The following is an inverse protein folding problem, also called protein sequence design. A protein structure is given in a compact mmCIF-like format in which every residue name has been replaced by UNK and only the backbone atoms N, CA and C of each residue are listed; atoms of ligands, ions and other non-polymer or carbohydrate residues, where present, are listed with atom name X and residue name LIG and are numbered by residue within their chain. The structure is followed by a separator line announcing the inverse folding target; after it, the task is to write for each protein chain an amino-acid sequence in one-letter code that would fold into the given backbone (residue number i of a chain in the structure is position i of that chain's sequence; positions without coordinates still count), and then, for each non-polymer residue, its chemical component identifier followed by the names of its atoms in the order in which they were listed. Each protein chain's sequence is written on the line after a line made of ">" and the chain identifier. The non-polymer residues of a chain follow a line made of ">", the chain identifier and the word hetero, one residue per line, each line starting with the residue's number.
data_IF_713062609751
#
_entry.id   IF_713062609751
#
_cell.length_a   1.000
_cell.length_b   1.000
_cell.length_c   1.000
_cell.angle_alpha   90.00
_cell.angle_beta   90.00
_cell.angle_gamma   90.00
#
_symmetry.space_group_name_H-M   'P 1'
#
loop_
_entity.id
_entity.type
_entity.pdbx_description
1 polymer ?
#
# COMPACT_ATOMS: atom_id res chain seq x y z
N UNK A 1 -22.47 1.50 16.64
CA UNK A 1 -21.48 0.83 16.91
C UNK A 1 -20.74 1.41 18.05
N UNK A 2 -19.00 0.99 18.36
CA UNK A 2 -18.46 1.58 19.22
C UNK A 2 -18.01 2.80 18.38
N UNK A 3 -17.74 3.20 17.60
CA UNK A 3 -17.22 5.00 17.12
C UNK A 3 -18.33 5.42 15.99
N UNK A 4 -18.55 6.15 15.45
CA UNK A 4 -19.66 7.10 15.03
C UNK A 4 -18.82 7.35 13.51
N UNK A 5 -17.67 7.62 13.16
CA UNK A 5 -16.76 7.70 12.10
C UNK A 5 -15.34 7.12 12.65
N UNK A 6 -15.00 6.43 11.31
CA UNK A 6 -13.58 5.84 11.52
C UNK A 6 -12.75 6.04 10.23
N UNK A 7 -11.75 5.95 9.97
CA UNK A 7 -10.68 6.15 8.61
C UNK A 7 -10.19 4.86 8.46
N UNK A 8 -10.34 4.37 7.54
CA UNK A 8 -9.77 2.68 7.39
C UNK A 8 -9.71 2.70 5.79
N UNK A 9 -8.06 1.88 5.12
CA UNK A 9 -8.03 1.44 3.93
C UNK A 9 -9.46 1.12 3.19
N UNK A 10 -9.60 1.27 1.65
CA UNK A 10 -10.33 0.97 1.08
C UNK A 10 -10.56 -0.35 0.79
N UNK A 11 -10.11 -1.25 0.91
CA UNK A 11 -10.02 -2.64 1.17
C UNK A 11 -10.71 -2.99 2.01
N UNK A 12 -10.47 -2.82 3.08
CA UNK A 12 -11.48 -2.78 4.17
C UNK A 12 -12.71 -3.06 4.48
N UNK A 13 -13.51 -2.20 3.07
CA UNK A 13 -14.72 -2.17 3.34
C UNK A 13 -15.00 -3.86 2.53
N UNK A 14 -14.32 -4.46 2.15
CA UNK A 14 -14.55 -5.54 1.46
C UNK A 14 -14.22 -6.78 2.68
N UNK A 15 -15.32 -8.16 1.82
CA UNK A 15 -15.04 -9.53 2.29
C UNK A 15 -13.42 -9.41 2.27
N UNK A 16 -12.66 -10.29 3.35
CA UNK A 16 -13.14 -10.83 4.51
C UNK A 16 -13.36 -9.84 6.17
N UNK A 17 -13.15 -8.64 5.33
CA UNK A 17 -12.78 -7.58 6.62
C UNK A 17 -14.53 -7.34 7.33
N UNK A 18 -15.55 -6.94 6.46
CA UNK A 18 -16.60 -7.36 7.00
C UNK A 18 -17.86 -7.76 5.69
N UNK A 19 -18.84 -8.53 6.33
CA UNK A 19 -19.68 -9.16 5.46
C UNK A 19 -20.35 -7.59 4.92
N UNK A 20 -21.23 -8.11 3.47
CA UNK A 20 -22.21 -7.55 2.67
C UNK A 20 -23.06 -7.08 4.01
N UNK A 21 -23.84 -6.95 4.76
CA UNK A 21 -24.75 -6.53 6.43
C UNK A 21 -24.58 -5.83 6.77
N UNK A 22 -23.03 -5.74 7.31
CA UNK A 22 -22.31 -4.41 7.85
C UNK A 22 -22.26 -3.54 6.91
N UNK A 23 -21.89 -4.06 5.56
CA UNK A 23 -21.23 -2.95 4.72
C UNK A 23 -22.60 -1.78 4.23
N UNK A 24 -24.06 -2.32 4.41
CA UNK A 24 -24.92 -1.71 4.14
C UNK A 24 -25.08 -0.86 5.66
N UNK A 25 -24.72 -0.57 6.29
CA UNK A 25 -24.62 -0.08 7.70
C UNK A 25 -23.85 0.94 7.45
N UNK A 26 -22.66 1.31 6.36
CA UNK A 26 -21.68 2.17 6.75
C UNK A 26 -21.88 3.09 5.46
N UNK A 27 -21.43 3.97 5.27
CA UNK A 27 -21.14 4.77 4.04
C UNK A 27 -19.95 6.00 3.90
N UNK A 28 -19.43 5.55 2.94
CA UNK A 28 -18.10 6.41 2.63
C UNK A 28 -18.66 8.08 2.94
N UNK A 29 -18.19 8.69 3.79
CA UNK A 29 -17.94 10.06 3.85
C UNK A 29 -16.73 10.85 2.83
N UNK A 30 -15.59 10.31 2.92
CA UNK A 30 -14.88 11.25 1.75
C UNK A 30 -13.57 9.77 1.55
N UNK A 31 -13.08 10.28 0.65
CA UNK A 31 -12.35 9.33 -0.01
C UNK A 31 -10.85 10.19 -0.30
N UNK A 32 -9.53 9.48 0.02
CA UNK A 32 -8.14 10.11 0.33
C UNK A 32 -7.92 10.28 -1.09
N UNK A 33 -7.72 10.50 -1.96
CA UNK A 33 -6.90 10.33 -3.33
C UNK A 33 -5.51 10.58 -3.00
N UNK A 34 -4.58 10.12 -3.88
CA UNK A 34 -2.90 9.96 -4.01
C UNK A 34 -2.05 9.04 -3.09
N UNK A 35 -2.83 8.45 -1.93
CA UNK A 35 -2.59 7.24 -1.60
C UNK A 35 -1.32 6.94 -2.26
N UNK A 36 -0.08 6.69 -1.61
CA UNK A 36 1.08 6.26 -2.31
C UNK A 36 0.63 4.46 -1.74
N UNK A 37 0.43 3.54 -2.88
CA UNK A 37 1.18 2.27 -2.90
C UNK A 37 2.02 1.73 -1.42
N UNK A 38 1.64 0.54 -0.58
CA UNK A 38 2.55 0.24 0.32
C UNK A 38 3.80 -0.60 -1.28
N UNK A 39 5.22 0.19 -0.38
CA UNK A 39 6.79 -0.13 -0.70
C UNK A 39 7.01 -1.12 -0.16
N UNK A 40 7.92 -1.74 -0.60
CA UNK A 40 9.11 -2.82 -0.33
C UNK A 40 10.46 -1.78 -0.26
N UNK A 41 10.88 -1.53 1.48
CA UNK A 41 11.73 -1.06 1.46
C UNK A 41 13.12 -1.98 1.49
N UNK A 42 14.85 -1.89 1.40
CA UNK A 42 15.39 -2.64 0.74
C UNK A 42 16.72 -1.45 2.11
N UNK A 43 17.52 -2.58 3.33
CA UNK A 43 18.05 -1.62 4.11
C UNK A 43 19.77 -0.94 3.38
N UNK A 44 19.77 0.11 3.58
CA UNK A 44 20.57 0.87 2.56
C UNK A 44 22.73 -0.17 3.12
N UNK A 45 22.44 -0.91 3.69
CA UNK A 45 23.63 -1.82 4.49
C UNK A 45 23.79 -3.02 3.47
N UNK A 46 22.54 -3.40 2.52
CA UNK A 46 23.01 -4.36 1.19
C UNK A 46 23.46 -3.60 0.24
N UNK A 47 24.47 -4.18 0.02
CA UNK A 47 25.40 -3.66 -1.13
C UNK A 47 25.01 -4.17 -2.38
N UNK A 48 25.14 -2.61 -3.07
CA UNK A 48 24.41 -2.10 -4.57
C UNK A 48 23.89 -3.30 -5.41
N UNK A 49 25.13 -4.42 -5.68
CA UNK A 49 24.90 -5.31 -6.38
C UNK A 49 23.55 -5.95 -6.06
N UNK A 50 23.86 -6.95 -4.82
CA UNK A 50 22.59 -7.38 -4.13
C UNK A 50 21.60 -6.78 -4.15
N UNK A 51 21.43 -5.38 -3.84
CA UNK A 51 19.85 -4.62 -3.63
C UNK A 51 19.37 -4.82 -5.11
N UNK A 52 20.63 -4.22 -6.07
CA UNK A 52 20.04 -4.23 -7.88
C UNK A 52 19.25 -6.19 -8.20
N UNK A 53 19.73 -7.06 -7.74
CA UNK A 53 19.60 -8.51 -7.72
C UNK A 53 18.27 -8.94 -6.77
N UNK A 54 18.06 -8.09 -5.77
CA UNK A 54 16.52 -8.55 -5.15
C UNK A 54 15.29 -7.74 -6.05
N UNK A 55 15.69 -6.10 -6.13
CA UNK A 55 14.70 -6.30 -6.95
C UNK A 55 14.28 -6.60 -8.39
N UNK A 56 14.77 -7.11 -8.82
CA UNK A 56 15.20 -8.03 -10.45
C UNK A 56 14.24 -8.81 -9.94
N UNK A 57 14.80 -9.95 -9.03
CA UNK A 57 14.07 -10.93 -8.39
C UNK A 57 12.18 -10.38 -8.25
N UNK A 58 12.47 -9.48 -7.50
CA UNK A 58 10.91 -9.21 -7.31
C UNK A 58 10.09 -9.04 -8.54
N UNK A 59 10.69 -7.88 -9.25
CA UNK A 59 10.02 -8.08 -10.40
C UNK A 59 9.40 -9.00 -11.42
N UNK A 60 10.06 -9.94 -10.97
CA UNK A 60 9.66 -11.47 -11.70
C UNK A 60 8.22 -12.04 -11.23
N UNK A 61 7.98 -11.17 -10.20
CA UNK A 61 6.43 -11.52 -9.37
C UNK A 61 5.44 -10.68 -10.56
N UNK A 62 5.91 -10.39 -11.13
CA UNK A 62 4.99 -9.56 -12.11
C UNK A 62 4.80 -10.55 -13.28
N UNK A 63 5.41 -11.56 -13.43
CA UNK A 63 5.30 -12.58 -14.63
C UNK A 63 4.07 -13.24 -14.48
N UNK A 64 2.82 -13.59 -15.49
CA UNK A 64 1.86 -14.18 -15.48
C UNK A 64 1.87 -15.24 -14.60
N UNK A 65 2.76 -16.37 -14.90
CA UNK A 65 3.47 -17.32 -13.98
C UNK A 65 3.43 -17.09 -12.11
N UNK A 66 3.79 -15.94 -11.84
CA UNK A 66 4.08 -15.68 -10.68
C UNK A 66 2.91 -14.67 -9.75
N UNK A 67 2.63 -14.08 -10.80
CA UNK A 67 1.44 -12.95 -10.38
C UNK A 67 0.68 -12.86 -9.11
N UNK A 68 0.00 -14.15 -9.55
CA UNK A 68 -1.08 -14.93 -8.18
C UNK A 68 -0.71 -14.65 -7.08
N UNK A 69 0.52 -14.98 -7.00
CA UNK A 69 1.16 -14.55 -5.40
C UNK A 69 0.82 -13.24 -5.19
N UNK A 70 1.42 -11.86 -5.80
CA UNK A 70 0.67 -10.55 -5.87
C UNK A 70 -0.94 -10.06 -5.67
N UNK A 71 -1.34 -10.93 -5.90
CA UNK A 71 -3.08 -10.40 -6.09
C UNK A 71 -3.57 -11.25 -4.63
N UNK A 72 -3.05 -12.60 -4.27
CA UNK A 72 -3.45 -13.25 -3.44
C UNK A 72 -2.64 -12.54 -1.77
N UNK A 73 -1.37 -11.80 -1.88
CA UNK A 73 -1.12 -11.12 -0.48
C UNK A 73 -1.46 -9.71 -0.65
N UNK A 74 -1.26 -8.71 -1.49
CA UNK A 74 -1.23 -7.44 -2.04
C UNK A 74 -2.50 -6.52 -2.13
N UNK A 75 -3.27 -7.47 -2.95
CA UNK A 75 -4.47 -7.30 -3.96
C UNK A 75 -3.88 -6.28 -4.72
N UNK A 76 -2.86 -6.33 -5.37
CA UNK A 76 -1.93 -5.75 -6.52
C UNK A 76 -1.40 -6.52 -7.50
N UNK A 77 -1.85 -5.19 -8.84
CA UNK A 77 -1.52 -6.34 -10.20
C UNK A 77 -0.15 -6.53 -10.20
N UNK A 78 0.74 -5.42 -10.07
CA UNK A 78 2.26 -5.43 -10.22
C UNK A 78 3.15 -4.70 -9.11
N UNK A 79 4.11 -4.90 -9.26
CA UNK A 79 5.12 -4.43 -8.66
C UNK A 79 6.03 -3.21 -9.35
N UNK A 80 6.22 -2.56 -9.07
CA UNK A 80 6.67 -1.12 -9.69
C UNK A 80 7.94 -0.35 -9.14
N UNK A 81 9.12 -0.35 -9.56
CA UNK A 81 10.14 0.45 -9.70
C UNK A 81 9.82 1.52 -9.13
N UNK A 82 9.77 2.22 -8.28
CA UNK A 82 9.98 3.50 -7.77
C UNK A 82 11.22 4.51 -7.25
N UNK A 83 10.57 6.02 -7.05
CA UNK A 83 12.18 7.27 -6.73
C UNK A 83 11.17 6.98 -5.14
N UNK A 84 11.96 6.96 -4.25
CA UNK A 84 11.71 6.55 -2.78
C UNK A 84 10.80 7.84 -2.56
N UNK A 85 11.90 9.00 -2.43
CA UNK A 85 11.26 10.02 -2.41
C UNK A 85 10.12 10.80 -3.08
N UNK A 86 9.98 10.95 -4.33
CA UNK A 86 8.97 11.21 -4.73
C UNK A 86 7.45 10.25 -4.63
N UNK A 87 7.92 8.85 -4.95
CA UNK A 87 6.19 7.82 -4.33
C UNK A 87 6.27 8.22 -2.77
N UNK A 88 7.14 9.04 -1.69
CA UNK A 88 6.89 9.09 -0.55
C UNK A 88 6.56 10.37 0.15
N UNK A 89 6.61 11.44 -0.73
CA UNK A 89 6.36 12.74 -0.98
C UNK A 89 5.06 13.70 0.02
N UNK A 90 3.56 12.92 -0.87
CA UNK A 90 2.44 13.00 -0.15
C UNK A 90 2.46 12.78 1.10
N UNK A 91 2.96 11.98 1.66
CA UNK A 91 2.87 11.29 3.07
C UNK A 91 3.85 12.39 4.25
N UNK A 92 5.40 12.72 3.72
CA UNK A 92 5.99 13.38 3.66
C UNK A 92 5.46 15.06 4.35
N UNK A 93 4.18 15.20 3.01
CA UNK A 93 3.46 16.69 3.06
C UNK A 93 2.59 16.26 4.35
N UNK A 94 1.87 15.57 4.29
CA UNK A 94 0.58 15.17 5.40
C UNK A 94 0.80 14.81 6.88
N UNK A 95 2.62 14.29 6.94
CA UNK A 95 3.25 14.46 8.72
C UNK A 95 3.35 15.76 8.68
N UNK A 96 4.14 16.75 7.84
CA UNK A 96 4.49 18.10 8.66
C UNK A 96 3.21 18.54 8.59
N UNK A 97 2.45 18.71 7.44
CA UNK A 97 1.28 19.28 8.07
C UNK A 97 0.37 18.97 9.57
N UNK A 98 0.61 17.73 9.63
CA UNK A 98 0.14 16.85 11.44
C UNK A 98 1.08 17.38 12.30
N UNK A 99 2.14 18.22 11.90
CA UNK A 99 3.11 18.22 13.12
C UNK A 99 3.71 17.26 13.56
N UNK A 100 4.11 15.95 12.84
CA UNK A 100 4.70 15.27 13.37
C UNK A 100 5.99 15.11 12.45
N UNK A 101 6.99 15.00 13.08
CA UNK A 101 8.72 15.45 12.59
C UNK A 101 8.91 13.75 12.20
N UNK A 102 9.35 13.35 11.18
CA UNK A 102 9.79 11.85 10.37
C UNK A 102 11.59 11.43 10.56
#
# INVERSE_FOLDING_TARGET
>A
GQADVATVSEYALQPPHITQAEGKQLRVLYAIPGVPAHGVAIDDDVPAAMRQNIINAMLKLNQPENNKLLKDLYNSTELVKVNHNNHLQPIRDALARAGIQP
#
